data_IF_601166283086
#
_entry.id   IF_601166283086
#
_cell.length_a   1.000
_cell.length_b   1.000
_cell.length_c   1.000
_cell.angle_alpha   90.00
_cell.angle_beta   90.00
_cell.angle_gamma   90.00
#
_symmetry.space_group_name_H-M   'P 1'
#
loop_
_entity.id
_entity.type
_entity.pdbx_description
1 polymer ?
#
# COMPACT_ATOMS: atom_id res chain seq x y z
N UNK A 1 -44.16 -6.16 18.31
CA UNK A 1 -43.09 -6.85 17.26
C UNK A 1 -42.34 -6.00 16.45
N UNK A 2 -42.29 -3.95 16.69
CA UNK A 2 -41.68 -2.97 16.10
C UNK A 2 -40.48 -2.80 17.08
N UNK A 3 -40.79 -2.97 18.40
CA UNK A 3 -39.93 -2.61 19.38
C UNK A 3 -38.29 -3.75 19.20
N UNK A 4 -38.57 -4.52 19.26
CA UNK A 4 -37.58 -5.85 19.03
C UNK A 4 -36.62 -5.40 18.06
N UNK A 5 -37.42 -5.03 16.70
CA UNK A 5 -36.57 -4.62 15.47
C UNK A 5 -35.94 -3.40 15.88
N UNK A 6 -36.20 -1.94 16.51
CA UNK A 6 -35.39 -1.08 16.65
C UNK A 6 -34.53 -0.90 17.53
N UNK A 7 -34.66 -2.16 18.50
CA UNK A 7 -33.86 -2.51 19.55
C UNK A 7 -32.23 -2.77 18.63
N UNK A 8 -32.65 -3.87 18.11
CA UNK A 8 -31.47 -4.66 17.38
C UNK A 8 -30.83 -3.93 16.49
N UNK A 9 -31.53 -2.30 15.41
CA UNK A 9 -31.22 -1.66 14.92
C UNK A 9 -30.21 -0.47 15.92
N UNK A 10 -30.02 -0.29 16.61
CA UNK A 10 -29.76 0.74 17.73
C UNK A 10 -28.65 -0.11 17.95
N UNK A 11 -28.48 -1.56 18.92
CA UNK A 11 -27.34 -2.09 18.97
C UNK A 11 -26.83 -2.21 18.02
N UNK A 12 -26.97 -2.81 16.63
CA UNK A 12 -25.80 -2.54 15.71
C UNK A 12 -25.41 -1.10 15.35
N UNK A 13 -26.33 0.07 15.45
CA UNK A 13 -25.57 1.09 15.33
C UNK A 13 -24.62 1.83 16.06
N UNK A 14 -25.19 1.32 17.40
CA UNK A 14 -24.08 1.87 18.57
C UNK A 14 -22.88 1.28 18.02
N UNK A 15 -22.93 -0.14 17.83
CA UNK A 15 -21.31 -1.32 17.79
C UNK A 15 -20.76 -0.33 16.55
N UNK A 16 -21.42 -0.37 15.69
CA UNK A 16 -20.79 0.47 14.29
C UNK A 16 -19.91 2.00 14.56
N UNK A 17 -20.32 2.91 15.74
CA UNK A 17 -19.97 4.04 16.14
C UNK A 17 -19.23 3.96 16.91
N UNK A 18 -19.29 3.07 17.85
CA UNK A 18 -18.23 2.42 18.69
C UNK A 18 -16.30 2.28 18.10
N UNK A 19 -17.11 1.04 17.38
CA UNK A 19 -16.09 0.67 16.59
C UNK A 19 -15.02 1.52 15.34
N UNK A 20 -15.92 2.47 14.53
CA UNK A 20 -15.58 3.41 14.28
C UNK A 20 -14.63 4.46 14.89
N UNK A 21 -15.08 4.63 16.31
CA UNK A 21 -14.75 5.66 17.41
C UNK A 21 -13.51 5.26 17.33
N UNK A 22 -13.10 3.33 17.97
CA UNK A 22 -11.85 3.00 17.98
C UNK A 22 -10.78 2.90 17.00
N UNK A 23 -11.61 2.90 15.22
CA UNK A 23 -10.82 2.52 14.42
C UNK A 23 -9.89 4.03 14.11
N UNK A 24 -10.71 5.11 14.13
CA UNK A 24 -10.64 6.94 13.72
C UNK A 24 -9.51 7.41 14.97
N UNK A 25 -9.50 6.85 16.66
CA UNK A 25 -8.93 7.20 17.13
C UNK A 25 -7.75 7.32 17.26
N UNK A 26 -6.85 6.45 16.49
CA UNK A 26 -5.14 6.39 16.30
C UNK A 26 -5.11 7.01 15.35
N UNK A 27 -5.71 7.97 14.64
CA UNK A 27 -5.33 8.80 13.30
C UNK A 27 -5.71 10.23 13.53
N UNK A 28 -6.83 10.34 14.91
CA UNK A 28 -6.95 11.48 15.54
C UNK A 28 -6.25 12.09 16.63
N UNK A 29 -5.47 10.79 17.04
CA UNK A 29 -4.41 11.56 18.15
C UNK A 29 -3.00 11.93 16.99
N UNK A 30 -3.37 10.92 16.41
CA UNK A 30 -1.51 11.77 15.26
C UNK A 30 -1.75 12.92 14.47
N UNK A 31 -2.94 13.29 13.74
CA UNK A 31 -3.17 14.53 13.85
C UNK A 31 -3.49 15.62 14.69
N UNK A 32 -3.65 15.50 15.91
CA UNK A 32 -4.04 16.51 16.72
C UNK A 32 -2.62 16.57 17.41
N UNK A 33 -1.35 15.20 17.54
CA UNK A 33 -0.06 15.16 18.02
C UNK A 33 0.37 16.27 17.14
N UNK A 34 0.39 16.34 15.70
CA UNK A 34 1.27 17.32 15.25
C UNK A 34 1.53 18.86 15.19
N UNK A 35 0.59 18.99 16.03
CA UNK A 35 -0.08 20.62 16.70
C UNK A 35 0.51 20.70 18.10
N UNK A 36 0.72 19.45 18.47
CA UNK A 36 1.26 19.91 19.92
C UNK A 36 2.73 20.37 20.61
N UNK A 37 2.94 21.02 21.39
CA UNK A 37 4.70 21.10 22.27
C UNK A 37 4.97 20.05 22.91
N UNK A 38 6.06 19.65 22.79
CA UNK A 38 6.77 18.79 23.95
C UNK A 38 6.05 18.48 25.37
N UNK A 39 5.70 19.62 25.64
CA UNK A 39 4.89 18.80 27.14
C UNK A 39 3.44 18.88 27.24
N UNK A 40 3.05 19.11 26.09
CA UNK A 40 1.43 19.00 25.80
C UNK A 40 1.23 16.97 25.17
N UNK A 41 2.77 16.78 24.84
CA UNK A 41 2.88 15.36 24.09
C UNK A 41 3.09 14.90 25.39
N UNK A 42 3.82 15.13 26.32
CA UNK A 42 4.09 14.39 27.33
C UNK A 42 3.43 13.93 28.92
N UNK A 43 1.96 15.75 28.84
CA UNK A 43 0.82 15.54 29.28
C UNK A 43 0.56 14.28 29.23
N UNK A 44 0.06 13.97 28.29
CA UNK A 44 -1.03 13.36 27.33
C UNK A 44 -2.36 14.39 27.18
N UNK A 45 -2.29 15.51 26.60
CA UNK A 45 -3.08 16.58 26.13
C UNK A 45 -3.50 16.27 25.06
N UNK A 46 -5.17 15.75 25.22
CA UNK A 46 -5.74 15.13 23.83
C UNK A 46 -6.70 15.67 23.27
N UNK A 47 -6.99 17.03 23.40
CA UNK A 47 -8.26 18.07 22.87
C UNK A 47 -8.10 18.76 22.88
N UNK A 48 -7.53 19.47 21.13
CA UNK A 48 -7.32 20.90 20.70
C UNK A 48 -8.39 21.96 21.75
N UNK A 49 -7.40 22.91 21.94
CA UNK A 49 -8.15 23.85 22.51
C UNK A 49 -8.91 24.05 23.92
N UNK A 50 -9.03 22.68 24.49
CA UNK A 50 -9.32 22.68 25.63
C UNK A 50 -8.19 22.11 26.55
N UNK A 51 -7.31 21.31 25.75
CA UNK A 51 -6.21 20.68 26.91
C UNK A 51 -5.15 21.54 26.61
N UNK A 52 -4.86 21.68 25.53
CA UNK A 52 -3.42 22.76 24.38
C UNK A 52 -4.07 23.69 23.86
N UNK A 53 -3.26 24.44 23.32
CA UNK A 53 -3.26 25.23 22.13
C UNK A 53 -3.06 25.25 20.85
N UNK A 54 -3.57 24.67 19.82
CA UNK A 54 -2.28 24.00 18.51
C UNK A 54 -1.70 25.46 18.12
N UNK A 55 0.25 24.37 17.84
CA UNK A 55 1.42 25.13 17.28
C UNK A 55 1.14 24.74 15.73
N UNK A 56 1.72 25.15 15.04
CA UNK A 56 2.37 24.63 14.01
C UNK A 56 3.51 24.12 14.16
N UNK A 57 4.16 23.72 15.08
CA UNK A 57 5.35 23.24 15.07
C UNK A 57 5.64 21.99 14.59
N UNK A 58 4.84 20.82 14.01
CA UNK A 58 5.09 19.94 13.68
C UNK A 58 5.20 20.21 12.04
N UNK A 59 4.39 21.18 11.45
CA UNK A 59 4.42 21.66 10.18
C UNK A 59 5.16 21.96 9.76
N UNK A 60 5.91 23.25 10.76
CA UNK A 60 6.96 23.98 10.52
C UNK A 60 8.19 23.02 9.94
N UNK A 61 7.95 22.07 10.66
CA UNK A 61 9.35 21.15 10.69
C UNK A 61 9.32 20.17 8.88
N UNK A 62 8.22 20.50 8.51
CA UNK A 62 7.83 20.14 7.22
C UNK A 62 8.01 20.96 6.16
N UNK A 63 8.04 22.76 6.32
CA UNK A 63 7.72 23.75 6.16
C UNK A 63 6.63 23.89 5.16
N UNK A 64 5.73 23.41 6.10
CA UNK A 64 4.42 22.95 5.29
C UNK A 64 3.36 24.14 6.05
N UNK A 65 4.33 24.74 7.12
CA UNK A 65 3.23 25.91 8.10
C UNK A 65 2.67 27.25 7.46
N UNK A 66 1.64 27.55 7.72
CA UNK A 66 1.30 28.87 7.28
C UNK A 66 2.00 30.19 7.05
N UNK A 67 3.09 30.21 7.48
CA UNK A 67 4.47 31.22 7.68
C UNK A 67 5.29 30.58 6.65
N UNK A 68 5.71 29.72 6.54
CA UNK A 68 6.44 29.20 5.57
C UNK A 68 5.85 28.82 3.98
N UNK A 69 5.15 28.80 4.03
CA UNK A 69 4.50 28.01 2.56
C UNK A 69 4.90 28.89 1.55
N UNK A 70 4.64 30.28 1.83
CA UNK A 70 5.07 30.85 0.46
C UNK A 70 7.01 31.03 0.07
N UNK A 71 7.77 30.89 1.30
CA UNK A 71 8.82 31.10 1.63
C UNK A 71 9.97 29.69 0.81
N UNK A 72 11.04 29.91 0.19
CA UNK A 72 11.68 29.07 0.02
C UNK A 72 12.57 28.15 1.05
N UNK A 73 12.05 26.86 1.19
CA UNK A 73 12.41 25.91 2.09
C UNK A 73 13.19 24.55 1.74
N UNK A 74 14.39 24.45 2.04
CA UNK A 74 14.76 23.50 1.39
C UNK A 74 14.49 21.98 2.41
N UNK A 75 13.82 22.27 3.40
CA UNK A 75 13.21 21.05 4.07
C UNK A 75 11.76 20.76 3.60
N UNK A 76 11.30 21.63 2.89
CA UNK A 76 9.69 21.13 2.64
C UNK A 76 10.33 20.59 1.10
N UNK A 77 11.16 21.19 0.16
CA UNK A 77 11.98 20.15 -0.92
C UNK A 77 12.35 19.12 -0.52
N UNK A 78 13.17 18.74 0.36
CA UNK A 78 13.74 17.20 1.27
C UNK A 78 11.84 16.54 1.13
N UNK A 79 11.09 17.31 1.67
CA UNK A 79 10.26 16.47 2.50
C UNK A 79 9.35 16.00 1.11
N UNK A 80 9.09 16.97 -0.11
CA UNK A 80 8.24 16.61 -1.14
C UNK A 80 9.69 15.75 -2.67
N UNK A 81 10.21 15.27 -2.29
CA UNK A 81 11.36 14.75 -2.60
C UNK A 81 11.00 13.16 -2.33
N UNK A 82 11.16 12.94 -0.72
CA UNK A 82 11.07 11.53 0.16
C UNK A 82 9.44 11.59 -0.35
N UNK A 83 8.60 12.16 -0.71
CA UNK A 83 7.12 12.35 -0.57
C UNK A 83 6.86 11.19 -2.28
N UNK A 84 7.55 12.50 -3.06
CA UNK A 84 7.20 11.81 -4.40
C UNK A 84 8.54 10.44 -4.73
N UNK A 85 9.52 10.27 -4.33
CA UNK A 85 10.13 8.95 -4.07
C UNK A 85 9.15 8.16 -3.61
N UNK A 86 8.41 8.21 -2.80
CA UNK A 86 7.09 7.36 -2.58
C UNK A 86 6.43 6.67 -3.32
N UNK A 87 5.06 8.10 -3.53
CA UNK A 87 4.43 7.76 -4.68
C UNK A 87 4.85 7.18 -5.93
N UNK A 88 6.23 7.72 -6.59
CA UNK A 88 6.63 6.71 -7.86
C UNK A 88 7.09 5.38 -7.71
N UNK A 89 7.58 5.53 -5.99
CA UNK A 89 8.20 3.73 -6.76
C UNK A 89 7.22 2.83 -6.28
N UNK A 90 6.18 3.33 -5.02
CA UNK A 90 4.87 2.46 -5.00
C UNK A 90 3.72 2.18 -6.32
N UNK A 91 4.00 3.61 -7.19
CA UNK A 91 3.08 3.47 -7.75
C UNK A 91 3.57 2.58 -8.95
N UNK A 92 4.63 2.71 -9.29
CA UNK A 92 5.33 2.11 -10.64
C UNK A 92 5.47 0.48 -10.06
N UNK A 93 6.02 0.32 -9.49
CA UNK A 93 5.99 -1.42 -8.53
C UNK A 93 4.89 -2.56 -8.54
N UNK A 94 3.60 -1.44 -8.06
CA UNK A 94 2.31 -1.87 -7.97
C UNK A 94 1.85 -2.30 -9.41
N UNK A 95 1.87 -1.09 -10.45
CA UNK A 95 1.65 -1.28 -11.69
C UNK A 95 2.20 -2.33 -12.75
N UNK A 96 3.36 -2.41 -12.29
CA UNK A 96 4.65 -3.28 -12.61
C UNK A 96 4.34 -5.07 -11.80
N UNK A 97 4.32 -4.89 -10.95
CA UNK A 97 3.45 -6.18 -10.37
C UNK A 97 2.44 -6.58 -10.63
N UNK A 98 1.46 -6.03 -11.01
CA UNK A 98 -0.16 -6.01 -11.50
C UNK A 98 -0.05 -6.63 -12.59
N UNK A 99 0.64 -6.09 -13.47
CA UNK A 99 0.60 -6.46 -15.12
C UNK A 99 1.51 -7.88 -14.90
N UNK A 100 2.88 -8.26 -14.31
CA UNK A 100 3.51 -9.03 -14.47
C UNK A 100 3.08 -10.65 -14.13
N UNK A 101 2.35 -9.88 -12.84
CA UNK A 101 1.39 -10.93 -11.86
C UNK A 101 -0.27 -11.38 -12.62
N UNK A 102 -0.42 -10.69 -13.06
CA UNK A 102 -1.71 -11.13 -14.35
C UNK A 102 -1.22 -11.87 -15.25
N UNK A 103 -0.04 -11.54 -15.88
CA UNK A 103 -0.01 -12.51 -17.11
C UNK A 103 0.83 -13.57 -16.51
N UNK A 104 1.22 -14.09 -15.24
CA UNK A 104 1.38 -15.09 -14.85
C UNK A 104 0.79 -16.08 -14.35
N UNK A 105 -0.60 -15.51 -13.91
CA UNK A 105 -1.66 -15.97 -13.08
C UNK A 105 -2.81 -16.52 -14.06
N UNK A 106 -2.60 -15.67 -15.51
CA UNK A 106 -3.82 -15.95 -16.33
C UNK A 106 -2.91 -17.37 -16.94
N UNK A 107 -1.46 -17.49 -17.49
CA UNK A 107 -0.72 -18.61 -17.68
C UNK A 107 -1.19 -19.79 -17.06
N UNK A 108 -1.32 -19.44 -15.18
CA UNK A 108 -1.20 -20.65 -14.42
C UNK A 108 -2.91 -21.14 -14.32
N UNK A 109 -3.62 -20.24 -14.90
CA UNK A 109 -5.12 -20.92 -14.86
C UNK A 109 -5.56 -20.97 -16.26
N UNK A 110 -5.01 -21.47 -17.02
CA UNK A 110 -5.37 -21.32 -18.44
C UNK A 110 -4.53 -22.46 -19.17
N UNK A 111 -3.42 -22.92 -19.19
CA UNK A 111 -2.30 -23.83 -19.67
C UNK A 111 -1.75 -24.02 -18.31
N UNK A 112 -1.82 -25.69 -18.66
CA UNK A 112 -0.79 -26.95 -18.15
C UNK A 112 0.24 -26.43 -18.26
N UNK A 113 1.33 -25.80 -17.47
CA UNK A 113 2.65 -26.15 -17.29
C UNK A 113 3.35 -27.21 -16.43
N UNK A 114 4.52 -27.92 -17.18
CA UNK A 114 4.93 -28.50 -16.17
C UNK A 114 6.78 -27.85 -16.30
N UNK A 115 7.21 -28.21 -15.45
CA UNK A 115 8.50 -27.27 -15.58
C UNK A 115 9.49 -28.19 -14.04
N UNK A 116 9.86 -29.24 -14.96
CA UNK A 116 10.29 -30.69 -13.98
C UNK A 116 9.33 -31.38 -13.34
N UNK A 117 9.67 -31.40 -12.12
CA UNK A 117 8.77 -32.00 -11.06
C UNK A 117 7.55 -31.16 -10.95
N UNK A 118 7.45 -29.93 -10.76
CA UNK A 118 6.74 -28.82 -10.30
C UNK A 118 5.25 -28.93 -11.32
N UNK A 119 3.86 -28.78 -11.04
CA UNK A 119 2.92 -28.41 -11.69
C UNK A 119 2.56 -27.25 -11.43
N UNK A 120 1.22 -26.74 -11.92
CA UNK A 120 0.61 -25.43 -11.70
C UNK A 120 0.77 -25.08 -10.07
N UNK A 121 0.42 -25.82 -9.41
CA UNK A 121 0.17 -26.26 -8.11
C UNK A 121 1.47 -25.72 -6.94
N UNK A 122 2.01 -26.18 -7.82
CA UNK A 122 3.59 -26.53 -7.52
C UNK A 122 4.16 -25.06 -7.20
N UNK A 123 4.34 -24.62 -8.57
CA UNK A 123 4.65 -23.35 -8.99
C UNK A 123 3.64 -22.05 -8.37
N UNK A 124 2.69 -21.97 -7.81
CA UNK A 124 1.17 -21.17 -7.21
C UNK A 124 1.70 -20.92 -6.10
N UNK A 125 2.17 -22.62 -5.16
CA UNK A 125 2.52 -22.35 -3.98
C UNK A 125 3.92 -21.82 -3.19
N UNK A 126 5.04 -22.39 -5.12
CA UNK A 126 6.33 -21.71 -4.73
C UNK A 126 6.40 -20.07 -4.57
N UNK A 127 5.48 -19.34 -5.26
CA UNK A 127 5.07 -17.91 -5.24
C UNK A 127 4.83 -17.36 -3.94
N UNK A 128 3.94 -18.47 -3.30
CA UNK A 128 3.54 -17.93 -1.55
C UNK A 128 3.93 -18.07 -0.78
N UNK A 129 4.93 -19.18 -0.71
CA UNK A 129 5.98 -19.68 -0.03
C UNK A 129 7.37 -18.20 -0.06
N UNK A 130 7.15 -17.67 -0.55
CA UNK A 130 7.93 -16.60 -0.77
C UNK A 130 7.48 -15.02 0.22
N UNK A 131 6.25 -15.37 0.26
CA UNK A 131 5.95 -14.45 1.37
C UNK A 131 5.84 -14.94 3.09
N UNK A 132 6.45 -15.72 3.04
CA UNK A 132 6.72 -16.36 4.30
C UNK A 132 8.32 -16.21 4.78
N UNK A 133 8.73 -16.12 4.02
CA UNK A 133 10.40 -15.58 3.96
C UNK A 133 10.83 -14.55 4.38
N UNK A 134 11.24 -14.43 5.95
CA UNK A 134 11.27 -12.88 6.61
C UNK A 134 12.02 -11.83 5.57
N UNK A 135 11.79 -10.79 5.25
CA UNK A 135 12.61 -9.92 4.76
C UNK A 135 14.29 -9.82 4.68
N UNK A 136 14.37 -9.17 5.98
CA UNK A 136 15.88 -9.09 6.88
C UNK A 136 16.50 -9.91 6.45
N UNK A 137 16.24 -11.45 6.24
CA UNK A 137 17.04 -12.88 5.57
C UNK A 137 17.85 -12.22 4.53
N UNK A 138 17.00 -11.85 3.44
CA UNK A 138 17.48 -10.91 2.15
C UNK A 138 18.05 -9.46 2.22
N UNK A 139 18.74 -9.55 3.64
CA UNK A 139 18.79 -8.19 2.93
C UNK A 139 20.51 -7.73 2.77
N UNK A 140 21.48 -8.48 3.33
CA UNK A 140 22.83 -8.44 2.81
C UNK A 140 22.80 -9.24 1.21
N UNK A 141 22.42 -10.26 0.89
CA UNK A 141 22.15 -10.43 -0.48
C UNK A 141 21.86 -9.53 -1.28
N UNK A 142 20.99 -8.37 -0.98
CA UNK A 142 20.03 -7.45 -2.02
C UNK A 142 21.19 -6.54 -2.00
N UNK A 143 22.03 -5.85 -0.12
CA UNK A 143 22.59 -5.06 -0.88
C UNK A 143 23.83 -4.78 -1.28
N UNK A 144 24.51 -6.76 -1.26
CA UNK A 144 25.76 -6.51 -2.02
C UNK A 144 25.15 -6.92 -3.81
N UNK A 145 24.11 -7.18 -3.79
CA UNK A 145 23.43 -7.77 -5.47
C UNK A 145 23.11 -5.91 -5.83
N UNK A 146 22.69 -5.48 -5.63
CA UNK A 146 22.43 -3.99 -5.28
C UNK A 146 23.49 -2.77 -5.71
N UNK A 147 24.99 -3.20 -4.93
CA UNK A 147 25.90 -2.32 -5.05
C UNK A 147 26.61 -3.28 -6.35
N UNK A 148 26.44 -4.46 -6.79
CA UNK A 148 26.97 -4.90 -7.77
C UNK A 148 26.49 -4.31 -9.09
N UNK A 149 25.27 -4.04 -9.13
CA UNK A 149 24.62 -3.75 -10.26
C UNK A 149 24.38 -2.35 -10.54
N UNK A 150 24.80 -1.10 -9.29
CA UNK A 150 25.17 0.15 -9.35
C UNK A 150 23.32 0.78 -8.97
N UNK A 151 22.40 0.09 -8.20
CA UNK A 151 21.57 0.47 -7.74
C UNK A 151 21.04 0.96 -6.43
N UNK A 152 22.42 0.92 -6.04
CA UNK A 152 22.13 1.75 -4.38
C UNK A 152 21.66 2.98 -4.50
N UNK A 153 20.64 3.54 -4.30
CA UNK A 153 20.20 5.20 -3.69
C UNK A 153 19.54 5.19 -5.23
N UNK A 154 19.06 4.22 -5.55
CA UNK A 154 18.11 4.41 -6.94
C UNK A 154 16.76 4.33 -6.87
N UNK A 155 15.79 5.16 -7.76
CA UNK A 155 14.38 4.37 -7.74
C UNK A 155 14.34 3.79 -8.65
N UNK A 156 14.74 3.08 -9.65
CA UNK A 156 14.63 1.75 -10.55
C UNK A 156 14.62 0.52 -9.47
N UNK A 157 16.12 1.01 -8.52
CA UNK A 157 16.02 -0.42 -8.04
C UNK A 157 15.18 -0.59 -7.13
N UNK A 158 14.45 0.27 -6.69
CA UNK A 158 13.25 0.37 -5.11
C UNK A 158 12.18 -0.31 -6.13
N UNK A 159 11.80 0.56 -7.07
CA UNK A 159 10.77 -0.18 -8.40
C UNK A 159 10.85 -1.42 -8.17
N UNK A 160 12.43 -1.98 -8.85
CA UNK A 160 12.33 -3.67 -8.88
C UNK A 160 12.26 -4.18 -7.78
N UNK A 161 12.91 -3.98 -6.87
CA UNK A 161 12.81 -5.14 -5.21
C UNK A 161 11.17 -5.04 -5.04
N UNK A 162 10.23 -3.83 -4.93
CA UNK A 162 8.97 -3.77 -4.11
C UNK A 162 8.11 -4.35 -5.38
N UNK A 163 8.42 -4.01 -6.75
CA UNK A 163 7.62 -5.50 -7.57
C UNK A 163 8.03 -6.51 -7.26
N UNK A 164 8.83 -6.94 -7.03
CA UNK A 164 9.48 -8.73 -6.35
C UNK A 164 8.98 -8.89 -5.05
N UNK A 165 8.74 -8.21 -3.80
CA UNK A 165 7.94 -8.63 -2.95
C UNK A 165 6.21 -8.31 -2.64
N UNK A 166 5.72 -7.67 -3.92
CA UNK A 166 4.32 -8.04 -3.81
C UNK A 166 3.89 -8.42 -4.96
N UNK A 167 4.71 -9.29 -5.77
CA UNK A 167 4.66 -10.13 -6.58
C UNK A 167 3.73 -11.31 -6.53
N UNK A 168 3.61 -12.23 -5.23
CA UNK A 168 3.62 -13.30 -5.20
C UNK A 168 2.16 -13.08 -5.18
N UNK A 169 1.38 -11.66 -3.73
CA UNK A 169 0.40 -11.65 -3.44
C UNK A 169 -0.65 -11.57 -4.63
N UNK A 170 -0.31 -10.42 -6.05
CA UNK A 170 -0.52 -10.35 -7.10
C UNK A 170 -1.00 -11.38 -7.76
N UNK A 171 -0.07 -12.57 -8.09
CA UNK A 171 -0.39 -13.25 -8.61
C UNK A 171 -1.81 -14.55 -7.79
N UNK A 172 -1.76 -14.62 -6.95
CA UNK A 172 -2.07 -15.41 -6.00
C UNK A 172 -3.70 -14.51 -6.12
N UNK A 173 -3.81 -13.60 -5.71
CA UNK A 173 -5.45 -12.55 -6.17
C UNK A 173 -5.97 -12.99 -7.56
N UNK A 174 -4.86 -12.83 -8.62
CA UNK A 174 -5.09 -12.48 -9.97
C UNK A 174 -5.47 -14.54 -10.59
N UNK A 175 -5.01 -15.01 -9.60
CA UNK A 175 -5.36 -16.77 -10.19
C UNK A 175 -6.27 -16.98 -9.79
N UNK A 176 -6.87 -16.57 -8.32
CA UNK A 176 -8.33 -16.99 -7.43
C UNK A 176 -9.41 -16.02 -8.82
N UNK A 177 -9.47 -14.94 -9.13
CA UNK A 177 -9.94 -14.08 -9.84
C UNK A 177 -10.27 -14.72 -11.26
N UNK A 178 -8.89 -14.66 -12.25
CA UNK A 178 -9.04 -15.96 -13.21
C UNK A 178 -9.81 -17.42 -13.58
N UNK A 179 -9.71 -18.24 -12.38
CA UNK A 179 -10.69 -18.72 -12.06
C UNK A 179 -12.01 -19.06 -12.08
N UNK A 180 -12.57 -17.88 -11.55
CA UNK A 180 -13.72 -17.11 -11.40
C UNK A 180 -14.29 -17.55 -12.71
N UNK A 181 -13.65 -17.00 -13.65
CA UNK A 181 -13.89 -16.79 -15.05
C UNK A 181 -14.39 -18.34 -16.26
N UNK A 182 -15.71 -17.95 -16.70
CA UNK A 182 -15.61 -19.05 -17.11
C UNK A 182 -15.17 -19.20 -17.92
N UNK A 183 -14.67 -20.61 -19.08
CA UNK A 183 -13.42 -21.31 -19.56
C UNK A 183 -14.14 -20.91 -20.99
N UNK A 184 -15.49 -20.92 -21.19
CA UNK A 184 -16.28 -20.76 -22.43
C UNK A 184 -16.49 -19.78 -22.85
N UNK A 185 -16.57 -18.31 -22.32
CA UNK A 185 -15.97 -17.40 -22.42
C UNK A 185 -15.05 -17.20 -23.50
N UNK A 186 -13.80 -17.81 -23.18
CA UNK A 186 -12.50 -17.71 -23.57
C UNK A 186 -12.92 -18.89 -25.09
N UNK A 187 -13.20 -19.64 -24.95
CA UNK A 187 -13.57 -20.45 -26.36
C UNK A 187 -14.14 -19.88 -27.47
N UNK A 188 -15.52 -19.26 -27.10
CA UNK A 188 -16.15 -18.67 -28.07
C UNK A 188 -15.68 -17.53 -28.66
N UNK A 189 -14.63 -16.91 -27.85
CA UNK A 189 -13.53 -15.38 -28.17
C UNK A 189 -12.67 -16.49 -29.34
N UNK A 190 -12.44 -17.67 -29.24
CA UNK A 190 -11.44 -18.24 -29.94
C UNK A 190 -12.48 -18.22 -31.23
N UNK A 191 -13.77 -18.98 -31.29
CA UNK A 191 -14.31 -19.47 -32.63
C UNK A 191 -15.00 -18.19 -33.01
N UNK A 192 -14.95 -17.20 -32.79
CA UNK A 192 -15.08 -15.78 -33.46
C UNK A 192 -13.92 -15.46 -33.79
N UNK A 193 -12.77 -16.04 -33.64
CA UNK A 193 -11.35 -15.64 -34.48
C UNK A 193 -10.55 -14.67 -33.91
N UNK A 194 -10.70 -14.37 -32.51
CA UNK A 194 -9.80 -13.94 -31.49
C UNK A 194 -8.36 -15.37 -31.36
N UNK A 195 -7.14 -14.40 -31.32
CA UNK A 195 -6.50 -15.62 -30.85
C UNK A 195 -6.23 -15.33 -29.53
N UNK A 196 -5.15 -16.08 -28.17
CA UNK A 196 -5.34 -16.31 -27.02
C UNK A 196 -5.05 -14.81 -26.66
N UNK A 197 -4.35 -13.72 -27.21
CA UNK A 197 -3.79 -12.50 -26.98
C UNK A 197 -5.05 -11.29 -26.85
N UNK A 198 -5.95 -11.96 -28.08
CA UNK A 198 -7.34 -10.91 -28.15
C UNK A 198 -8.08 -11.42 -27.36
N UNK A 199 -8.35 -12.98 -27.10
CA UNK A 199 -9.33 -13.20 -25.70
C UNK A 199 -9.04 -12.71 -24.45
N UNK A 200 -7.75 -12.54 -24.47
CA UNK A 200 -7.20 -12.18 -23.25
C UNK A 200 -7.07 -10.91 -22.69
N UNK A 201 -7.16 -9.47 -23.59
CA UNK A 201 -7.18 -8.45 -23.78
C UNK A 201 -8.64 -7.90 -23.78
N UNK A 202 -9.88 -8.28 -24.33
CA UNK A 202 -10.76 -8.25 -24.86
C UNK A 202 -11.91 -8.50 -23.78
N UNK A 203 -11.60 -10.30 -23.53
CA UNK A 203 -12.90 -10.74 -22.75
C UNK A 203 -12.11 -11.01 -21.29
N UNK A 204 -11.16 -11.90 -20.94
CA UNK A 204 -10.66 -12.08 -19.82
C UNK A 204 -10.32 -10.80 -18.69
N UNK A 205 -9.30 -9.82 -19.45
CA UNK A 205 -8.83 -8.82 -18.58
C UNK A 205 -9.98 -7.53 -18.33
N UNK A 206 -11.18 -7.03 -18.80
CA UNK A 206 -11.99 -6.22 -18.53
C UNK A 206 -13.32 -6.90 -17.72
N UNK A 207 -13.06 -8.65 -17.57
CA UNK A 207 -14.13 -9.27 -16.76
C UNK A 207 -12.71 -9.42 -15.39
N UNK A 208 -11.88 -9.25 -15.40
CA UNK A 208 -10.97 -9.37 -13.90
C UNK A 208 -10.32 -8.43 -13.54
N UNK A 209 -11.03 -7.01 -14.51
CA UNK A 209 -10.37 -5.80 -14.04
C UNK A 209 -11.01 -5.53 -12.49
N UNK A 210 -12.07 -5.77 -11.64
CA UNK A 210 -12.35 -5.18 -10.25
C UNK A 210 -11.01 -6.02 -9.21
N UNK A 211 -10.73 -7.09 -9.55
CA UNK A 211 -9.58 -8.15 -8.67
C UNK A 211 -8.10 -7.39 -9.00
N UNK A 212 -8.02 -6.76 -10.37
CA UNK A 212 -6.59 -6.33 -10.92
C UNK A 212 -6.47 -5.35 -10.08
N UNK A 213 -8.22 -3.81 -9.75
CA UNK A 213 -7.78 -3.03 -9.18
C UNK A 213 -7.17 -3.60 -7.59
N UNK A 214 -8.61 -4.59 -7.24
CA UNK A 214 -7.97 -4.44 -5.76
C UNK A 214 -6.78 -5.34 -5.32
N UNK A 215 -6.00 -6.09 -6.15
CA UNK A 215 -4.91 -6.62 -6.27
C UNK A 215 -3.65 -5.14 -6.17
N UNK A 216 -4.37 -4.23 -7.25
CA UNK A 216 -3.17 -2.80 -7.35
C UNK A 216 -3.29 -1.84 -5.56
N UNK A 217 -4.20 -1.93 -5.47
CA UNK A 217 -4.40 -1.24 -4.26
C UNK A 217 -3.56 -1.78 -3.49
N UNK A 218 -3.91 -3.60 -2.90
CA UNK A 218 -3.45 -3.88 -1.92
C UNK A 218 -1.73 -3.94 -2.02
N UNK A 219 -1.49 -3.67 -3.37
CA UNK A 219 0.31 -3.77 -3.49
C UNK A 219 0.56 -2.56 -3.22
N UNK A 220 0.04 -1.34 -3.55
CA UNK A 220 0.23 0.40 -3.11
C UNK A 220 0.38 0.45 -2.08
N UNK A 221 -0.35 -0.08 -0.99
CA UNK A 221 -0.59 -0.30 0.15
C UNK A 221 0.83 -0.27 0.87
N UNK A 222 0.98 -1.93 0.70
CA UNK A 222 2.34 -2.67 0.97
C UNK A 222 3.49 -1.60 0.69
N UNK A 223 3.79 -1.12 -0.94
CA UNK A 223 5.11 -0.32 -1.24
C UNK A 223 4.76 1.06 -0.87
N UNK A 224 4.04 1.09 -0.25
CA UNK A 224 3.77 2.96 0.59
C UNK A 224 4.45 2.55 1.79
N UNK A 225 4.08 1.64 2.29
CA UNK A 225 4.68 1.45 3.92
C UNK A 225 6.03 0.82 3.81
N UNK A 226 6.31 0.53 2.60
CA UNK A 226 7.56 -0.83 2.96
C UNK A 226 8.52 0.65 3.32
N UNK A 227 9.45 0.27 4.24
CA UNK A 227 10.41 0.85 5.53
C UNK A 227 11.75 0.58 5.25
N UNK A 228 11.83 -1.03 5.28
CA UNK A 228 13.06 -1.87 6.00
C UNK A 228 14.12 -2.08 4.57
N UNK A 229 13.78 -1.70 3.32
CA UNK A 229 14.47 -2.14 2.07
C UNK A 229 14.84 -0.49 1.64
N UNK A 230 13.96 0.49 1.76
CA UNK A 230 14.16 1.72 1.26
C UNK A 230 15.34 2.06 2.53
N UNK A 231 15.36 1.82 3.77
CA UNK A 231 16.47 2.25 5.07
C UNK A 231 17.54 1.75 4.70
N UNK A 232 17.84 0.21 3.80
CA UNK A 232 18.85 -0.12 3.61
C UNK A 232 19.56 -0.32 2.18
N UNK A 233 18.69 0.78 1.28
CA UNK A 233 19.13 0.99 -0.08
C UNK A 233 19.42 2.12 -0.58
N UNK A 234 18.96 2.90 0.27
CA UNK A 234 18.83 4.40 0.34
C UNK A 234 19.62 5.22 1.01
N UNK A 235 20.08 6.57 0.40
CA UNK A 235 21.16 7.26 1.28
C UNK A 235 19.92 8.58 1.48
N UNK A 236 19.98 8.98 0.06
CA UNK A 236 20.09 10.81 -0.47
C UNK A 236 19.37 11.06 -1.59
N UNK A 237 19.22 10.25 -2.57
CA UNK A 237 18.25 10.43 -3.79
C UNK A 237 17.18 9.85 -3.94
N UNK A 238 17.01 8.71 -3.70
CA UNK A 238 15.52 7.55 -3.56
C UNK A 238 15.52 7.60 -2.58
N UNK A 239 15.27 8.33 -1.27
CA UNK A 239 14.76 7.69 0.06
C UNK A 239 13.42 8.06 0.32
N UNK A 240 12.76 7.47 0.81
CA UNK A 240 11.21 6.82 0.88
C UNK A 240 10.55 7.89 2.23
N UNK A 241 9.66 8.45 2.21
CA UNK A 241 8.83 8.88 3.29
C UNK A 241 8.41 8.16 4.39
N UNK A 242 8.43 7.21 4.44
CA UNK A 242 8.74 5.65 5.84
C UNK A 242 10.09 5.92 6.73
N UNK A 243 11.03 6.47 5.89
CA UNK A 243 12.46 6.15 6.10
C UNK A 243 12.17 7.90 6.71
N UNK A 244 11.62 8.85 6.24
CA UNK A 244 11.85 10.17 6.99
C UNK A 244 11.07 10.09 7.96
N UNK A 245 10.04 9.55 8.12
CA UNK A 245 9.39 9.40 9.63
C UNK A 245 10.15 8.74 10.63
N UNK A 246 10.57 7.59 10.36
CA UNK A 246 11.40 6.79 10.90
C UNK A 246 13.14 7.88 11.40
N UNK A 247 13.36 8.76 10.84
CA UNK A 247 14.58 9.55 11.23
C UNK A 247 14.01 10.56 12.38
N UNK A 248 12.81 10.48 12.64
CA UNK A 248 12.51 11.64 13.55
C UNK A 248 12.74 11.01 15.15
N UNK A 249 13.41 9.89 15.09
CA UNK A 249 13.37 9.23 16.39
C UNK A 249 15.34 8.91 16.22
N UNK A 250 15.68 9.92 17.11
CA UNK A 250 17.28 9.72 17.36
C UNK A 250 17.95 9.97 18.67
N UNK A 251 18.89 10.04 19.02
CA UNK A 251 19.66 10.20 20.22
C UNK A 251 19.34 10.94 20.92
N UNK A 252 19.08 12.36 20.96
CA UNK A 252 18.07 13.11 21.95
C UNK A 252 16.76 13.26 21.82
N UNK A 253 16.04 11.79 21.87
CA UNK A 253 15.33 11.77 21.96
C UNK A 253 13.80 11.93 20.63
N UNK A 254 12.59 11.61 21.10
CA UNK A 254 11.79 11.50 19.85
C UNK A 254 11.01 12.59 19.62
N UNK A 255 11.35 13.26 18.24
CA UNK A 255 10.57 14.53 17.36
C UNK A 255 8.86 14.08 17.36
N UNK A 256 7.94 13.91 18.66
CA UNK A 256 6.67 13.53 18.71
C UNK A 256 5.86 14.62 17.55
N UNK A 257 5.79 15.63 17.37
CA UNK A 257 5.13 16.58 16.56
C UNK A 257 5.64 16.75 15.24
N UNK A 258 7.18 16.78 14.75
CA UNK A 258 7.34 16.22 13.25
C UNK A 258 7.36 14.73 13.37
N UNK A 259 7.47 14.09 13.95
CA UNK A 259 7.26 12.45 13.24
C UNK A 259 5.49 12.35 13.02
N UNK A 260 4.98 13.01 13.90
CA UNK A 260 3.11 12.91 13.69
C UNK A 260 2.78 13.55 12.51
N UNK A 261 3.73 14.50 12.23
CA UNK A 261 2.81 15.60 10.72
C UNK A 261 3.47 15.11 9.89
N UNK A 262 4.89 14.48 10.03
CA UNK A 262 4.92 13.30 8.53
C UNK A 262 4.07 11.95 8.66
N UNK A 263 3.77 11.50 9.62
CA UNK A 263 3.01 10.49 9.54
C UNK A 263 1.40 10.50 9.02
N UNK A 264 0.86 12.31 9.54
CA UNK A 264 -0.08 12.87 8.88
C UNK A 264 -0.13 12.84 7.73
N UNK A 265 0.79 13.47 6.78
CA UNK A 265 1.10 13.56 5.37
C UNK A 265 0.79 12.27 4.64
N UNK A 266 1.90 10.96 5.43
CA UNK A 266 1.72 9.92 4.83
C UNK A 266 0.46 9.17 4.58
N UNK A 267 -0.53 9.36 5.71
CA UNK A 267 -1.93 8.86 5.78
C UNK A 267 -2.82 9.69 4.90
N UNK A 268 -2.77 10.58 4.41
CA UNK A 268 -3.54 11.44 3.35
C UNK A 268 -3.54 11.18 2.23
N UNK A 269 -2.98 10.63 1.59
CA UNK A 269 -2.68 10.21 -0.01
C UNK A 269 -3.53 8.55 0.15
N UNK A 270 -3.29 7.78 1.16
CA UNK A 270 -3.85 6.66 1.15
C UNK A 270 -5.01 6.56 1.57
N UNK A 271 -5.66 7.49 2.42
CA UNK A 271 -7.23 8.39 2.34
C UNK A 271 -7.84 8.40 1.63
N UNK A 272 -7.48 9.45 0.36
CA UNK A 272 -7.57 9.60 -0.66
C UNK A 272 -7.95 8.36 -1.78
N UNK A 273 -6.36 7.58 -1.90
CA UNK A 273 -7.06 6.35 -2.71
C UNK A 273 -7.77 5.27 -2.69
N UNK A 274 -8.24 5.20 -0.88
CA UNK A 274 -9.53 4.51 -0.42
C UNK A 274 -10.55 5.13 -1.05
N UNK A 275 -10.65 6.31 -0.52
CA UNK A 275 -12.04 6.81 -0.86
C UNK A 275 -12.49 6.56 -2.31
N UNK A 276 -11.86 7.05 -3.28
CA UNK A 276 -12.23 6.93 -4.88
C UNK A 276 -12.05 5.33 -5.02
N UNK A 277 -11.60 4.54 -4.74
CA UNK A 277 -11.04 2.95 -4.90
C UNK A 277 -12.36 1.84 -4.56
N UNK A 278 -12.93 2.57 -3.09
CA UNK A 278 -13.97 1.23 -2.04
C UNK A 278 -14.75 1.09 -2.84
N UNK A 279 -15.37 1.69 -3.97
CA UNK A 279 -16.74 1.24 -4.98
C UNK A 279 -15.96 0.05 -5.76
N UNK A 280 -14.62 -0.72 -6.14
CA UNK A 280 -14.11 -1.44 -6.49
C UNK A 280 -13.85 -2.27 -5.68
N UNK A 281 -12.98 -2.13 -4.84
CA UNK A 281 -12.89 -2.94 -3.40
C UNK A 281 -14.23 -4.30 -3.28
N UNK A 282 -15.37 -2.91 -2.82
CA UNK A 282 -16.27 -3.68 -2.50
C UNK A 282 -17.05 -4.86 -3.53
N UNK A 283 -17.67 -4.31 -4.63
CA UNK A 283 -17.18 -5.41 -5.76
C UNK A 283 -16.46 -6.26 -5.97
N UNK A 284 -15.16 -6.42 -5.93
CA UNK A 284 -13.98 -7.49 -6.08
C UNK A 284 -13.98 -8.44 -4.63
N UNK A 285 -14.35 -8.09 -3.66
CA UNK A 285 -14.64 -9.13 -2.29
C UNK A 285 -15.73 -9.89 -2.10
N UNK A 286 -16.63 -9.06 -3.16
CA UNK A 286 -17.93 -9.44 -3.04
C UNK A 286 -17.91 -10.90 -4.03
N UNK A 287 -17.12 -10.24 -4.82
CA UNK A 287 -17.40 -11.77 -5.81
C UNK A 287 -16.59 -13.09 -5.47
N UNK A 288 -15.37 -13.09 -4.33
CA UNK A 288 -14.91 -13.72 -3.95
C UNK A 288 -15.25 -15.26 -2.31
N UNK A 289 -15.78 -14.02 -1.70
CA UNK A 289 -16.63 -14.60 -0.70
C UNK A 289 -18.02 -15.14 -0.96
N UNK A 290 -18.85 -15.44 -2.07
CA UNK A 290 -19.95 -16.44 -2.23
C UNK A 290 -19.15 -17.88 -2.73
N UNK A 291 -18.89 -18.48 -2.01
CA UNK A 291 -18.14 -20.07 -2.37
C UNK A 291 -18.88 -20.75 -1.46
#
# INVERSE_FOLDING_TARGET
>A
MPTKWWASRIAIYAALITWAFVCLFPIFWTITTSFKLAPDVMKGNMIPWVDFQPKWRGWESLGLSPRLIGEVSTVREEFFKRFWNSAIVAVSASTLAVVLGSLAAYGLSRFNYRFGFMRNSDISFFFLSQMILPPVVLALPFLVLYRSLDLLDSRIGLILLYTLMVLPIVIWIMRDQFQGIPVELEEAALVDGLGIWGAFMQIVLPIALPGMVAAFILSLVLCWNEYFFAALLTATNSTTLPVMVASQTGSQGINWWSMAALSTAAIFPLIIVAIFLERYIIKGMAAGAVK
#
